data_IF_344870054498
#
_entry.id   IF_344870054498
#
_cell.length_a   1.000
_cell.length_b   1.000
_cell.length_c   1.000
_cell.angle_alpha   90.00
_cell.angle_beta   90.00
_cell.angle_gamma   90.00
#
_symmetry.space_group_name_H-M   'P 1'
#
loop_
_entity.id
_entity.type
_entity.pdbx_description
1 polymer ?
#
# COMPACT_ATOMS: atom_id res chain seq x y z
N UNK A 1 -4.32 -24.36 11.46
CA UNK A 1 -3.03 -24.60 12.37
C UNK A 1 -3.21 -24.44 13.75
N UNK A 2 -2.34 -25.71 14.83
CA UNK A 2 -2.42 -25.60 16.04
C UNK A 2 -1.71 -24.19 16.54
N UNK A 3 -2.23 -23.83 17.87
CA UNK A 3 -1.47 -22.60 18.58
C UNK A 3 -0.53 -22.43 18.60
N UNK A 4 0.33 -23.60 19.32
CA UNK A 4 1.41 -23.91 19.79
C UNK A 4 2.42 -23.46 18.55
N UNK A 5 2.54 -24.10 17.62
CA UNK A 5 2.48 -23.51 16.22
C UNK A 5 2.35 -21.88 16.03
N UNK A 6 1.41 -21.53 16.13
CA UNK A 6 1.52 -20.21 15.57
C UNK A 6 2.52 -19.11 16.74
N UNK A 7 2.79 -19.37 17.75
CA UNK A 7 3.48 -19.21 18.42
C UNK A 7 4.75 -19.24 18.45
N UNK A 8 5.02 -20.38 18.23
CA UNK A 8 6.42 -20.57 18.00
C UNK A 8 6.95 -20.11 16.79
N UNK A 9 6.14 -20.19 15.46
CA UNK A 9 6.54 -18.69 14.24
C UNK A 9 6.85 -17.37 14.41
N UNK A 10 5.83 -16.92 15.35
CA UNK A 10 5.96 -15.52 15.92
C UNK A 10 7.09 -15.13 16.80
N UNK A 11 7.25 -15.87 17.53
CA UNK A 11 8.38 -15.60 17.95
C UNK A 11 9.90 -16.21 17.55
N UNK A 12 9.69 -16.95 16.85
CA UNK A 12 11.44 -17.12 15.45
C UNK A 12 11.24 -15.75 14.78
N UNK A 13 10.43 -15.18 14.07
CA UNK A 13 10.29 -14.36 13.42
C UNK A 13 10.42 -13.39 13.81
N UNK A 14 11.35 -12.87 15.23
CA UNK A 14 11.60 -11.92 15.87
C UNK A 14 13.25 -11.81 15.64
N UNK A 15 13.91 -13.04 15.70
CA UNK A 15 15.02 -13.24 15.07
C UNK A 15 15.74 -13.11 13.86
N UNK A 16 14.45 -13.35 12.34
CA UNK A 16 14.63 -13.23 11.31
C UNK A 16 15.22 -11.97 10.69
N UNK A 17 16.14 -11.85 9.54
CA UNK A 17 16.37 -10.99 9.05
C UNK A 17 15.62 -11.13 7.27
N UNK A 18 15.12 -9.95 6.81
CA UNK A 18 14.36 -10.22 5.92
C UNK A 18 14.57 -9.25 4.41
N UNK A 19 15.00 -10.04 3.27
CA UNK A 19 14.65 -8.77 2.11
C UNK A 19 13.47 -9.29 1.43
N UNK A 20 12.71 -7.81 0.85
CA UNK A 20 12.39 -7.90 -0.19
C UNK A 20 12.18 -6.61 -1.11
N UNK A 21 12.52 -7.71 -2.47
CA UNK A 21 13.29 -7.20 -3.28
C UNK A 21 11.32 -7.10 -4.38
N UNK A 22 11.03 -6.09 -4.90
CA UNK A 22 9.92 -6.55 -5.79
C UNK A 22 9.50 -4.76 -6.41
N UNK A 23 8.23 -4.71 -6.71
CA UNK A 23 7.58 -3.77 -6.99
C UNK A 23 6.51 -3.12 -6.05
N UNK A 24 7.62 -2.04 -6.10
CA UNK A 24 6.79 -1.08 -5.09
C UNK A 24 5.32 0.26 -5.55
N UNK A 25 4.38 -0.07 -5.04
CA UNK A 25 3.22 1.12 -5.74
C UNK A 25 2.70 1.74 -4.05
N UNK A 26 1.41 2.53 -4.58
CA UNK A 26 0.42 2.94 -3.69
C UNK A 26 -0.75 2.56 -4.37
N UNK A 27 -1.54 2.46 -3.56
CA UNK A 27 -3.04 1.76 -4.21
C UNK A 27 -3.40 3.38 -4.00
N UNK A 28 -4.13 4.11 -5.02
CA UNK A 28 -4.84 5.07 -4.88
C UNK A 28 -6.07 5.38 -5.09
N UNK A 29 -7.21 5.62 -4.07
CA UNK A 29 -8.25 5.87 -4.01
C UNK A 29 -9.27 6.99 -4.05
N UNK A 30 -9.84 7.00 -4.65
CA UNK A 30 -10.77 8.02 -5.44
C UNK A 30 -12.36 8.09 -4.57
N UNK A 31 -12.90 8.79 -3.73
CA UNK A 31 -13.77 9.00 -3.25
C UNK A 31 -15.10 9.86 -3.93
N UNK A 32 -15.91 9.63 -4.82
CA UNK A 32 -16.57 10.53 -5.72
C UNK A 32 -17.47 11.09 -4.77
N UNK A 33 -18.14 12.12 -4.95
CA UNK A 33 -18.58 12.64 -4.86
C UNK A 33 -19.93 13.31 -5.86
N UNK A 34 -21.32 12.58 -6.45
CA UNK A 34 -21.44 13.14 -7.69
C UNK A 34 -22.16 14.07 -7.28
N UNK A 35 -22.36 15.10 -6.49
CA UNK A 35 -23.08 16.41 -6.15
C UNK A 35 -22.49 17.31 -6.36
N UNK A 36 -20.79 17.51 -6.51
CA UNK A 36 -20.36 18.02 -7.31
C UNK A 36 -19.67 18.11 -8.43
N UNK A 37 -20.58 17.02 -9.28
CA UNK A 37 -20.33 16.68 -10.78
C UNK A 37 -20.63 17.33 -11.36
N UNK A 38 -20.83 17.96 -12.79
CA UNK A 38 -20.95 19.02 -13.77
C UNK A 38 -21.27 17.73 -15.46
N UNK A 39 -21.72 18.43 -16.28
CA UNK A 39 -21.26 17.92 -17.60
C UNK A 39 -20.01 18.66 -18.23
N UNK A 40 -19.24 17.68 -18.86
CA UNK A 40 -18.01 18.53 -19.43
C UNK A 40 -18.39 19.68 -20.86
N UNK A 41 -18.23 20.75 -20.94
CA UNK A 41 -18.28 21.17 -22.30
C UNK A 41 -18.17 20.97 -23.49
N UNK A 42 -16.86 20.77 -23.23
CA UNK A 42 -15.56 19.92 -24.04
C UNK A 42 -15.97 18.43 -24.65
N UNK A 43 -16.71 17.91 -24.40
CA UNK A 43 -16.83 16.21 -24.34
C UNK A 43 -18.45 15.64 -24.33
N UNK A 44 -19.39 16.96 -23.53
CA UNK A 44 -20.73 16.79 -22.93
C UNK A 44 -21.03 15.11 -22.32
N UNK A 45 -19.62 14.99 -21.87
CA UNK A 45 -19.68 13.32 -20.49
C UNK A 45 -20.05 14.39 -18.91
N UNK A 46 -20.84 13.26 -18.46
CA UNK A 46 -20.52 13.80 -16.78
C UNK A 46 -19.40 13.30 -16.30
N UNK A 47 -18.85 14.67 -15.42
CA UNK A 47 -17.46 14.36 -14.78
C UNK A 47 -17.76 13.48 -13.73
N UNK A 48 -16.89 12.79 -13.23
CA UNK A 48 -16.69 12.69 -11.27
C UNK A 48 -15.59 13.51 -10.92
N UNK A 49 -16.79 14.07 -9.86
CA UNK A 49 -16.04 15.01 -8.86
C UNK A 49 -15.56 13.81 -7.70
N UNK A 50 -14.28 14.15 -7.50
CA UNK A 50 -13.66 13.56 -6.25
C UNK A 50 -14.12 14.40 -4.84
N UNK A 51 -14.80 14.01 -3.97
CA UNK A 51 -14.90 14.39 -2.69
C UNK A 51 -13.52 14.09 -1.90
N UNK A 52 -13.05 13.38 -1.81
CA UNK A 52 -11.95 12.53 -0.88
C UNK A 52 -11.08 11.86 -1.71
N UNK A 53 -9.35 12.10 -1.25
CA UNK A 53 -8.76 10.72 -1.82
C UNK A 53 -7.74 10.23 -0.61
N UNK A 54 -7.59 9.14 -0.42
CA UNK A 54 -6.27 8.23 0.23
C UNK A 54 -5.55 7.56 -0.38
N UNK A 55 -4.44 7.07 -0.12
CA UNK A 55 -3.55 6.31 -0.49
C UNK A 55 -3.36 5.20 0.62
N UNK A 56 -3.21 3.89 0.30
CA UNK A 56 -2.48 2.88 0.86
C UNK A 56 -1.20 2.13 0.76
N UNK A 57 -0.60 1.20 0.96
CA UNK A 57 1.05 0.71 0.18
C UNK A 57 0.04 -0.62 -0.47
N UNK A 58 0.47 -0.51 -1.65
CA UNK A 58 -0.03 -1.50 -2.48
C UNK A 58 1.70 -2.43 -3.12
N UNK A 59 1.47 -3.81 -3.69
CA UNK A 59 2.67 -4.56 -4.05
C UNK A 59 3.84 -4.89 -3.08
N UNK A 60 4.53 -4.98 -3.53
CA UNK A 60 5.56 -5.36 -2.33
C UNK A 60 5.77 -3.74 -1.27
N UNK A 61 5.28 -2.80 -1.34
CA UNK A 61 4.98 -1.79 0.42
C UNK A 61 4.39 -2.55 1.30
N UNK A 62 3.39 -3.07 0.57
CA UNK A 62 2.20 -3.97 1.60
C UNK A 62 2.65 -4.88 2.19
N UNK A 63 3.39 -5.81 1.18
CA UNK A 63 4.68 -7.44 2.15
C UNK A 63 5.31 -6.44 3.19
N UNK A 64 6.01 -5.36 2.39
CA UNK A 64 6.73 -5.03 3.87
C UNK A 64 5.91 -4.15 5.05
N UNK A 65 5.16 -3.88 4.82
CA UNK A 65 3.78 -3.26 5.90
C UNK A 65 3.13 -4.38 7.23
N UNK A 66 2.85 -5.68 6.25
CA UNK A 66 2.77 -6.85 6.97
C UNK A 66 3.97 -7.23 7.98
N UNK A 67 5.48 -6.94 7.06
CA UNK A 67 6.48 -7.39 7.12
C UNK A 67 6.69 -6.96 9.19
N UNK A 68 6.79 -5.73 9.14
CA UNK A 68 6.73 -5.01 9.99
C UNK A 68 6.15 -5.10 11.16
N UNK A 69 4.76 -5.13 10.84
CA UNK A 69 3.73 -5.52 11.86
C UNK A 69 3.84 -6.14 12.42
N UNK A 70 5.16 -7.66 11.87
CA UNK A 70 5.23 -8.99 12.95
C UNK A 70 6.65 -8.79 13.32
N UNK A 71 7.67 -7.71 13.33
CA UNK A 71 8.10 -7.05 14.28
C UNK A 71 9.90 -8.28 13.89
N UNK A 72 10.21 -8.41 12.58
CA UNK A 72 11.75 -9.08 12.21
C UNK A 72 12.68 -8.35 13.00
N UNK A 73 13.30 -8.79 12.88
CA UNK A 73 14.84 -8.66 13.52
C UNK A 73 15.44 -7.28 12.42
N UNK A 74 15.12 -7.28 11.45
CA UNK A 74 15.99 -6.37 10.32
C UNK A 74 14.56 -6.64 8.87
N UNK A 75 14.48 -5.78 8.20
CA UNK A 75 13.79 -5.44 7.14
C UNK A 75 14.65 -4.96 5.91
N UNK A 76 15.03 -5.23 5.15
CA UNK A 76 15.68 -4.33 3.75
C UNK A 76 14.96 -4.17 2.75
N UNK A 77 14.68 -3.01 2.40
CA UNK A 77 13.83 -2.70 0.96
C UNK A 77 14.62 -2.61 -0.27
N UNK A 78 14.36 -3.56 -1.04
CA UNK A 78 15.11 -2.88 -2.91
C UNK A 78 13.73 -3.18 -3.48
N UNK A 79 14.29 -1.87 -4.38
CA UNK A 79 13.13 -1.77 -5.29
C UNK A 79 13.71 -0.03 -6.15
N UNK A 80 12.88 0.36 -7.09
CA UNK A 80 12.89 1.35 -7.45
C UNK A 80 11.57 2.34 -7.35
N UNK A 81 12.10 3.98 -7.10
CA UNK A 81 10.69 4.55 -6.57
C UNK A 81 11.19 5.78 -7.33
N UNK A 82 9.74 6.76 -7.84
CA UNK A 82 9.97 8.19 -8.92
C UNK A 82 10.80 9.01 -8.26
N UNK A 83 11.09 10.03 -8.42
CA UNK A 83 11.36 11.35 -7.96
C UNK A 83 10.01 12.43 -8.28
N UNK A 84 9.12 11.38 -7.23
CA UNK A 84 7.88 12.30 -7.44
C UNK A 84 7.23 12.34 -6.36
N UNK A 85 5.47 12.93 -5.90
CA UNK A 85 4.72 13.33 -4.79
C UNK A 85 4.22 11.73 -4.48
N UNK A 86 4.88 10.61 -5.60
CA UNK A 86 4.19 8.95 -5.01
C UNK A 86 5.40 8.52 -4.60
N UNK A 87 6.78 8.66 -5.08
CA UNK A 87 7.26 8.44 -4.39
C UNK A 87 8.23 8.84 -3.24
N UNK A 88 7.69 10.19 -2.89
CA UNK A 88 8.49 10.56 -1.63
C UNK A 88 7.87 10.08 -0.36
#
# INVERSE_FOLDING_TARGET
MKKERINEILTHIKNVKIAVYGDFCLDAYWLLDPHGSEVSVETGLQARAVGKHYYSLGGASNVVANLAALEPAAIQVIGAIGDDIFGR
#
